data_IF_768974878019
#
_entry.id   IF_768974878019
#
_cell.length_a   1.000
_cell.length_b   1.000
_cell.length_c   1.000
_cell.angle_alpha   90.00
_cell.angle_beta   90.00
_cell.angle_gamma   90.00
#
_symmetry.space_group_name_H-M   'P 1'
#
loop_
_entity.id
_entity.type
_entity.pdbx_description
1 polymer ?
#
# COMPACT_ATOMS: atom_id res chain seq x y z
N UNK A 1 -11.82 -60.72 15.53
CA UNK A 1 -10.96 -59.50 16.20
C UNK A 1 -10.59 -58.48 14.61
N UNK A 2 -11.73 -57.65 14.12
CA UNK A 2 -11.14 -56.55 13.26
C UNK A 2 -12.00 -55.50 13.02
N UNK A 3 -11.56 -54.42 13.91
CA UNK A 3 -11.67 -53.40 14.01
C UNK A 3 -11.31 -52.06 14.25
N UNK A 4 -10.10 -52.22 14.59
CA UNK A 4 -8.68 -51.16 15.15
C UNK A 4 -8.31 -50.90 14.34
N UNK A 5 -7.79 -51.22 13.06
CA UNK A 5 -6.51 -51.20 12.07
C UNK A 5 -7.31 -49.34 11.29
N UNK A 6 -8.81 -49.46 10.68
CA UNK A 6 -9.36 -48.41 9.90
C UNK A 6 -8.96 -46.96 10.49
N UNK A 7 -9.92 -46.96 11.79
CA UNK A 7 -9.86 -45.18 12.31
C UNK A 7 -7.87 -44.69 12.11
N UNK A 8 -6.93 -45.82 12.33
CA UNK A 8 -5.76 -45.43 12.71
C UNK A 8 -4.99 -44.59 11.54
N UNK A 9 -5.38 -45.57 10.85
CA UNK A 9 -5.07 -44.97 9.16
C UNK A 9 -5.54 -44.38 8.67
N UNK A 10 -6.88 -44.04 8.77
CA UNK A 10 -7.44 -42.61 8.75
C UNK A 10 -7.06 -41.33 9.39
N UNK A 11 -6.91 -41.62 10.44
CA UNK A 11 -6.41 -40.36 11.48
C UNK A 11 -5.06 -39.82 10.92
N UNK A 12 -4.03 -41.17 10.80
CA UNK A 12 -2.81 -40.91 10.01
C UNK A 12 -3.05 -39.97 8.82
N UNK A 13 -3.46 -40.56 7.45
CA UNK A 13 -4.05 -39.73 6.66
C UNK A 13 -4.42 -38.44 6.38
N UNK A 14 -5.08 -38.10 7.59
CA UNK A 14 -6.15 -37.15 7.92
C UNK A 14 -4.75 -35.98 8.82
N UNK A 15 -3.97 -36.34 9.01
CA UNK A 15 -3.04 -35.58 9.94
C UNK A 15 -2.06 -35.16 8.58
N UNK A 16 -1.77 -36.24 7.50
CA UNK A 16 -0.70 -36.03 6.56
C UNK A 16 -0.91 -35.04 5.67
N UNK A 17 -2.29 -35.17 5.72
CA UNK A 17 -3.03 -33.81 4.38
C UNK A 17 -3.13 -32.57 5.41
N UNK A 18 -3.19 -32.47 6.41
CA UNK A 18 -3.02 -30.88 7.34
C UNK A 18 -1.69 -30.45 7.41
N UNK A 19 -0.61 -31.64 7.67
CA UNK A 19 0.73 -31.08 7.74
C UNK A 19 1.12 -30.33 6.27
N UNK A 20 0.92 -31.24 5.56
CA UNK A 20 0.82 -30.59 3.81
C UNK A 20 0.32 -29.27 3.90
N UNK A 21 -1.13 -29.41 4.32
CA UNK A 21 -1.47 -27.79 3.92
C UNK A 21 -0.94 -26.48 4.71
N UNK A 22 -0.78 -26.79 6.12
CA UNK A 22 0.37 -25.82 6.91
C UNK A 22 1.43 -25.32 5.81
N UNK A 23 2.35 -26.69 5.44
CA UNK A 23 3.10 -26.42 5.01
C UNK A 23 3.17 -24.82 3.69
N UNK A 24 2.22 -25.54 2.94
CA UNK A 24 1.92 -24.88 1.79
C UNK A 24 1.26 -23.48 2.36
N UNK A 25 0.48 -23.67 3.34
CA UNK A 25 0.29 -22.22 3.58
C UNK A 25 1.32 -21.20 4.01
N UNK A 26 2.17 -22.03 4.61
CA UNK A 26 3.63 -21.74 5.61
C UNK A 26 4.58 -20.73 4.20
N UNK A 27 4.74 -21.13 2.87
CA UNK A 27 4.81 -20.83 1.33
C UNK A 27 3.94 -19.64 1.29
N UNK A 28 2.90 -20.12 1.06
CA UNK A 28 2.12 -18.96 0.96
C UNK A 28 2.53 -17.53 1.12
N UNK A 29 2.17 -17.66 3.06
CA UNK A 29 2.48 -16.55 3.67
C UNK A 29 4.35 -15.93 3.54
N UNK A 30 5.56 -16.54 3.24
CA UNK A 30 6.35 -15.90 2.67
C UNK A 30 6.36 -15.71 1.78
N UNK A 31 5.74 -16.32 0.77
CA UNK A 31 5.63 -15.83 -0.92
C UNK A 31 5.36 -13.98 -0.05
N UNK A 32 3.81 -14.13 0.26
CA UNK A 32 3.07 -12.59 0.22
C UNK A 32 3.85 -11.80 1.25
N UNK A 33 4.63 -12.00 2.13
CA UNK A 33 5.55 -11.46 2.54
C UNK A 33 6.79 -10.58 1.74
N UNK A 34 7.50 -11.90 1.23
CA UNK A 34 8.21 -11.22 0.22
C UNK A 34 7.60 -9.83 -0.95
N UNK A 35 6.37 -9.96 -1.36
CA UNK A 35 5.71 -9.10 -2.63
C UNK A 35 5.44 -8.11 -1.45
N UNK A 36 4.68 -8.06 -0.41
CA UNK A 36 4.89 -6.68 0.86
C UNK A 36 6.15 -5.81 0.43
N UNK A 37 6.95 -6.36 1.30
CA UNK A 37 8.36 -5.83 1.23
C UNK A 37 8.65 -5.58 -0.27
N UNK A 38 8.74 -6.12 -1.06
CA UNK A 38 9.19 -5.22 -2.50
C UNK A 38 8.01 -3.88 -2.82
N UNK A 39 6.68 -4.71 -2.63
CA UNK A 39 5.91 -3.00 -2.71
C UNK A 39 6.60 -2.45 -2.21
N UNK A 40 6.65 -2.26 -0.54
CA UNK A 40 6.88 -1.16 0.08
C UNK A 40 7.99 -0.42 -0.26
N UNK A 41 9.40 -1.19 -1.02
CA UNK A 41 9.95 -0.39 -1.12
C UNK A 41 10.46 0.22 -2.75
N UNK A 42 9.38 -0.50 -3.56
CA UNK A 42 8.77 0.10 -4.85
C UNK A 42 8.31 1.51 -4.33
N UNK A 43 7.42 1.97 -3.56
CA UNK A 43 6.53 2.53 -3.10
C UNK A 43 7.44 3.83 -2.54
N UNK A 44 8.98 3.75 -1.69
CA UNK A 44 9.55 4.50 -1.20
C UNK A 44 9.99 4.82 -2.46
N UNK A 45 10.65 4.17 -3.34
CA UNK A 45 11.48 4.79 -4.37
C UNK A 45 11.02 5.77 -5.34
N UNK A 46 9.65 5.41 -5.19
CA UNK A 46 8.49 6.56 -6.36
C UNK A 46 8.25 7.74 -5.28
N UNK A 47 8.27 7.65 -4.11
CA UNK A 47 8.15 8.42 -3.09
C UNK A 47 9.55 9.93 -3.64
N UNK A 48 10.48 9.40 -3.44
CA UNK A 48 11.66 10.18 -4.21
C UNK A 48 11.51 11.04 -5.29
N UNK A 49 11.05 10.26 -6.10
CA UNK A 49 11.11 10.63 -7.70
C UNK A 49 9.38 11.49 -7.62
N UNK A 50 8.97 11.59 -7.24
CA UNK A 50 7.13 12.06 -7.08
C UNK A 50 7.86 13.53 -6.28
N UNK A 51 8.38 13.62 -4.93
CA UNK A 51 9.03 14.16 -4.76
C UNK A 51 9.72 15.51 -5.42
N UNK A 52 10.49 15.05 -6.38
CA UNK A 52 11.53 15.90 -7.02
C UNK A 52 11.12 16.11 -8.50
N UNK A 53 9.87 15.87 -8.69
CA UNK A 53 8.91 15.92 -10.18
C UNK A 53 8.10 17.26 -9.62
N UNK A 54 7.70 16.77 -8.19
CA UNK A 54 6.67 18.15 -7.76
C UNK A 54 7.16 19.66 -7.26
N UNK A 55 8.82 19.37 -6.94
CA UNK A 55 9.67 20.64 -6.70
C UNK A 55 10.36 20.85 -8.02
N UNK A 56 10.34 20.45 -9.02
CA UNK A 56 10.66 21.21 -10.43
C UNK A 56 9.71 21.28 -11.67
N UNK A 57 8.63 21.22 -11.01
CA UNK A 57 7.59 21.56 -11.36
C UNK A 57 7.47 23.14 -11.98
N UNK A 58 7.30 23.37 -13.80
CA UNK A 58 7.32 24.60 -14.02
C UNK A 58 6.34 25.50 -13.60
N UNK A 59 5.04 24.47 -13.01
CA UNK A 59 3.62 24.92 -12.74
C UNK A 59 3.02 24.40 -11.85
N UNK A 60 3.51 24.85 -10.43
CA UNK A 60 3.13 24.38 -9.46
C UNK A 60 1.72 24.46 -8.54
N UNK A 61 1.27 25.42 -8.98
CA UNK A 61 0.09 25.97 -8.73
C UNK A 61 -1.42 25.39 -9.82
N UNK A 62 -0.93 24.76 -10.88
CA UNK A 62 -1.46 24.18 -11.79
C UNK A 62 -1.69 22.58 -11.37
N UNK A 63 -0.13 22.26 -10.83
CA UNK A 63 -0.37 20.74 -10.30
C UNK A 63 -1.13 20.70 -8.75
N UNK A 64 -1.39 21.84 -8.43
CA UNK A 64 -2.13 21.82 -6.76
C UNK A 64 -3.12 21.65 -7.17
N UNK A 65 -3.61 22.41 -8.24
CA UNK A 65 -5.57 22.05 -8.84
C UNK A 65 -5.76 20.78 -9.16
N UNK A 66 -5.11 19.90 -9.95
CA UNK A 66 -5.24 19.06 -10.85
C UNK A 66 -5.06 17.77 -9.60
N UNK A 67 -4.40 18.14 -8.41
CA UNK A 67 -3.75 17.31 -6.77
C UNK A 67 -5.45 16.96 -6.39
N UNK A 68 -5.42 18.32 -5.84
CA UNK A 68 -6.56 18.90 -5.38
C UNK A 68 -8.08 18.07 -5.78
N UNK A 69 -8.14 18.01 -7.31
CA UNK A 69 -9.60 17.30 -7.78
C UNK A 69 -9.15 15.27 -7.91
N UNK A 70 -8.33 15.32 -8.01
CA UNK A 70 -7.88 13.89 -8.63
C UNK A 70 -7.43 12.81 -7.66
N UNK A 71 -6.80 13.93 -6.31
CA UNK A 71 -6.75 13.03 -5.43
C UNK A 71 -8.05 12.55 -4.50
N UNK A 72 -8.75 13.10 -3.91
CA UNK A 72 -10.06 12.67 -3.30
C UNK A 72 -10.79 11.62 -4.45
N UNK A 73 -10.64 11.47 -5.72
CA UNK A 73 -11.54 10.35 -6.23
C UNK A 73 -10.37 8.66 -6.23
N UNK A 74 -8.87 8.87 -6.00
CA UNK A 74 -8.26 7.79 -6.06
C UNK A 74 -8.14 7.55 -4.11
N UNK A 75 -8.53 8.37 -3.50
CA UNK A 75 -8.36 8.36 -1.85
C UNK A 75 -10.14 7.49 -1.88
N UNK A 76 -11.03 7.38 -2.46
CA UNK A 76 -12.56 7.23 -2.38
C UNK A 76 -12.62 5.71 -3.12
N UNK A 77 -11.61 5.28 -4.32
CA UNK A 77 -11.29 3.84 -5.05
C UNK A 77 -10.41 3.30 -3.97
N UNK A 78 -9.38 4.11 -2.82
CA UNK A 78 -8.50 2.68 -2.33
C UNK A 78 -8.93 2.66 -1.03
N UNK A 79 -9.55 3.73 -0.52
CA UNK A 79 -10.77 3.23 1.15
C UNK A 79 -12.09 2.78 0.73
N UNK A 80 -12.58 2.19 -0.24
CA UNK A 80 -13.75 1.01 -0.26
C UNK A 80 -12.51 -0.37 -0.18
N UNK A 81 -12.65 -0.30 1.57
CA UNK A 81 -12.05 -1.73 2.26
C UNK A 81 -13.34 -2.62 2.39
N UNK A 82 -13.61 -3.68 2.05
CA UNK A 82 -14.53 -4.49 2.61
C UNK A 82 -14.76 -4.88 3.68
N UNK A 83 -15.88 -5.16 4.50
CA UNK A 83 -16.27 -4.98 5.86
C UNK A 83 -15.67 -6.08 6.59
N UNK A 84 -14.97 -7.22 5.63
CA UNK A 84 -14.55 -8.56 6.16
C UNK A 84 -12.80 -8.79 6.13
N UNK A 85 -12.17 -7.79 6.52
CA UNK A 85 -10.82 -7.48 5.86
C UNK A 85 -9.91 -6.99 7.50
N UNK A 86 -8.75 -8.10 7.37
CA UNK A 86 -7.70 -7.94 8.19
C UNK A 86 -7.06 -6.45 8.79
N UNK A 87 -7.02 -6.55 9.45
CA UNK A 87 -6.26 -5.31 10.53
C UNK A 87 -4.77 -4.85 9.50
N UNK A 88 -4.46 -6.07 9.01
CA UNK A 88 -3.28 -5.14 7.91
C UNK A 88 -3.84 -4.35 6.99
N UNK A 89 -5.05 -4.32 6.48
CA UNK A 89 -5.27 -3.35 5.44
C UNK A 89 -5.86 -1.93 6.00
N UNK A 90 -6.16 -1.93 7.41
CA UNK A 90 -6.45 -0.66 8.15
C UNK A 90 -5.08 0.41 8.19
N UNK A 91 -4.03 -0.29 8.41
CA UNK A 91 -2.50 0.15 8.29
C UNK A 91 -2.29 0.59 7.12
N UNK A 92 -2.43 0.33 5.81
CA UNK A 92 -2.57 0.47 4.31
C UNK A 92 -2.84 1.51 4.09
N UNK A 93 -4.45 1.72 4.10
CA UNK A 93 -5.42 3.03 4.61
C UNK A 93 -4.51 3.70 4.90
N UNK A 94 -4.30 3.93 6.39
CA UNK A 94 -3.65 4.87 7.20
C UNK A 94 -2.19 5.51 6.73
N UNK A 95 -1.42 4.80 5.90
CA UNK A 95 -0.50 5.04 5.17
C UNK A 95 -0.35 5.60 4.10
N UNK A 96 -1.65 5.12 2.75
CA UNK A 96 -2.09 6.20 1.76
C UNK A 96 -2.17 7.73 2.65
N UNK A 97 -3.15 7.40 3.54
CA UNK A 97 -3.59 9.32 4.38
C UNK A 97 -2.59 9.79 4.30
N UNK A 98 -1.69 9.44 4.92
CA UNK A 98 -0.33 10.06 5.65
C UNK A 98 0.51 10.54 4.41
N UNK A 99 0.83 9.93 3.20
CA UNK A 99 1.05 10.04 2.27
C UNK A 99 0.56 10.46 1.02
N UNK A 100 -0.52 11.01 0.83
CA UNK A 100 -1.55 12.15 0.57
C UNK A 100 -1.02 13.57 1.24
N UNK A 101 -1.18 13.69 2.64
CA UNK A 101 -1.05 15.00 3.31
C UNK A 101 0.07 14.76 3.05
N UNK A 102 1.82 14.87 3.11
CA UNK A 102 3.02 14.75 2.65
C UNK A 102 2.82 15.35 1.43
N UNK A 103 2.24 14.85 0.54
CA UNK A 103 2.59 15.67 -1.02
C UNK A 103 1.70 16.43 -1.49
N UNK A 104 0.31 17.07 -0.71
CA UNK A 104 -0.15 18.01 -0.74
C UNK A 104 0.72 19.38 0.03
N UNK A 105 0.86 19.07 0.68
CA UNK A 105 1.90 20.01 1.85
C UNK A 105 3.38 20.49 0.86
N UNK A 106 4.08 18.94 0.23
CA UNK A 106 5.02 19.65 -0.62
C UNK A 106 4.71 20.23 -2.16
N UNK A 107 3.75 20.24 -2.72
CA UNK A 107 2.73 21.03 -3.60
C UNK A 107 2.80 22.72 -3.17
N UNK A 108 2.04 22.44 -2.13
CA UNK A 108 1.59 23.66 -1.77
C UNK A 108 2.80 24.78 -1.13
N UNK A 109 3.96 24.04 -0.69
CA UNK A 109 5.32 25.08 -0.40
C UNK A 109 5.85 25.25 -1.90
N UNK A 110 5.64 24.44 -2.86
CA UNK A 110 6.35 24.62 -4.21
C UNK A 110 5.63 25.81 -4.41
N UNK A 111 4.24 25.50 -4.43
CA UNK A 111 3.49 26.47 -5.56
C UNK A 111 3.99 28.09 -4.77
N UNK A 112 3.60 28.55 -3.47
CA UNK A 112 4.39 29.14 -2.29
C UNK A 112 5.77 30.10 -2.63
N UNK A 113 6.64 29.44 -2.65
CA UNK A 113 7.85 29.74 -2.97
C UNK A 113 7.98 30.63 -4.70
N UNK A 114 7.05 29.46 -5.59
CA UNK A 114 7.37 30.13 -6.90
C UNK A 114 6.71 31.99 -6.98
N UNK A 115 5.13 31.48 -6.55
CA UNK A 115 4.78 32.88 -6.29
C UNK A 115 5.76 34.35 -5.52
N UNK A 116 6.54 33.65 -4.26
CA UNK A 116 7.76 34.42 -3.85
C UNK A 116 8.49 35.06 -4.67
N UNK A 117 9.23 34.25 -5.56
CA UNK A 117 10.41 34.48 -6.86
C UNK A 117 9.31 35.69 -7.58
N UNK A 118 7.96 35.64 -8.44
CA UNK A 118 7.61 36.24 -8.97
C UNK A 118 7.17 37.70 -8.69
N UNK A 119 6.92 37.67 -7.22
CA UNK A 119 6.59 38.65 -6.56
C UNK A 119 7.85 40.13 -6.65
N UNK A 120 9.10 39.84 -6.54
CA UNK A 120 10.26 40.17 -6.57
C UNK A 120 10.88 40.37 -7.90
N UNK A 121 10.13 40.36 -9.23
CA UNK A 121 10.59 40.59 -10.14
C UNK A 121 9.66 42.02 -11.15
N UNK A 122 8.76 42.53 -9.92
CA UNK A 122 8.33 43.72 -10.53
C UNK A 122 8.67 45.02 -9.87
#
# INVERSE_FOLDING_TARGET
>A
MRFFGRGRADLKQRLDVLEKALLDHKKSIHFLEGQRIRTVRQFAAMQSLVESLIRTHPRPDMMLRWWNHEVPKLIDEVSHVPEDIHVEHQLEALAWQAMVKRYTYLIEATADFYAQCHEGED
#
